data_IF_973498276057
#
_entry.id   IF_973498276057
#
_cell.length_a   1.000
_cell.length_b   1.000
_cell.length_c   1.000
_cell.angle_alpha   90.00
_cell.angle_beta   90.00
_cell.angle_gamma   90.00
#
_symmetry.space_group_name_H-M   'P 1'
#
loop_
_entity.id
_entity.type
_entity.pdbx_description
1 polymer ?
#
# COMPACT_ATOMS: atom_id res chain seq x y z
N UNK A 1 2.07 -4.61 24.62
CA UNK A 1 1.80 -5.47 24.17
C UNK A 1 1.83 -5.73 22.54
N UNK A 2 3.42 -6.16 22.13
CA UNK A 2 3.93 -6.06 20.88
C UNK A 2 3.66 -6.55 20.06
N UNK A 3 3.03 -6.09 18.51
CA UNK A 3 2.14 -7.15 18.39
C UNK A 3 3.53 -8.05 17.15
N UNK A 4 3.79 -8.96 17.39
CA UNK A 4 4.74 -9.66 16.45
C UNK A 4 4.24 -9.83 15.46
N UNK A 5 4.78 -8.64 14.23
CA UNK A 5 4.61 -9.00 12.89
C UNK A 5 5.41 -10.48 12.46
N UNK A 6 4.62 -11.00 11.52
CA UNK A 6 5.18 -12.05 11.22
C UNK A 6 5.89 -11.63 9.70
N UNK A 7 7.17 -11.53 9.89
CA UNK A 7 8.12 -11.20 8.99
C UNK A 7 7.80 -12.20 7.61
N UNK A 8 6.49 -12.20 6.59
CA UNK A 8 6.48 -12.79 5.79
C UNK A 8 7.53 -12.24 4.98
N UNK A 9 8.48 -13.38 4.53
CA UNK A 9 9.17 -12.80 3.57
C UNK A 9 8.96 -12.63 2.24
N UNK A 10 8.58 -11.29 2.08
CA UNK A 10 7.91 -10.74 0.67
C UNK A 10 8.79 -10.70 -0.36
N UNK A 11 8.40 -11.83 -1.28
CA UNK A 11 9.28 -11.30 -2.40
C UNK A 11 9.03 -10.29 -3.69
N UNK A 12 10.29 -9.75 -3.78
CA UNK A 12 10.45 -8.56 -4.82
C UNK A 12 9.49 -8.86 -6.25
N UNK A 13 9.00 -8.09 -6.59
CA UNK A 13 7.87 -8.11 -7.89
C UNK A 13 6.79 -9.39 -7.34
N UNK A 14 6.30 -9.65 -6.39
CA UNK A 14 4.88 -9.99 -6.22
C UNK A 14 3.86 -9.13 -5.92
N UNK A 15 2.78 -9.60 -6.36
CA UNK A 15 1.53 -8.69 -6.35
C UNK A 15 1.23 -9.00 -4.78
N UNK A 16 0.67 -8.18 -3.98
CA UNK A 16 0.30 -7.59 -2.87
C UNK A 16 -1.22 -6.98 -2.40
N UNK A 17 -2.32 -8.09 -2.00
CA UNK A 17 -3.54 -6.79 -1.83
C UNK A 17 -3.24 -5.95 -0.39
N UNK A 18 -3.21 -4.76 -0.73
CA UNK A 18 -3.69 -4.28 0.57
C UNK A 18 -5.10 -3.39 0.84
N UNK A 19 -5.95 -3.84 1.65
CA UNK A 19 -6.86 -2.81 1.64
C UNK A 19 -7.17 -1.68 2.28
N UNK A 20 -8.11 -1.28 1.69
CA UNK A 20 -7.72 0.56 1.42
C UNK A 20 -9.47 0.64 2.74
N UNK A 21 -8.63 1.73 3.89
CA UNK A 21 -10.03 2.66 4.75
C UNK A 21 -11.55 2.70 3.53
N UNK A 22 -12.32 2.31 3.75
CA UNK A 22 -13.64 2.65 3.06
C UNK A 22 -13.95 4.15 3.37
N UNK A 23 -13.28 4.41 4.00
CA UNK A 23 -13.60 6.37 4.77
C UNK A 23 -13.06 7.12 3.58
N UNK A 24 -11.65 6.78 2.89
CA UNK A 24 -11.19 7.51 1.32
C UNK A 24 -12.12 7.37 0.74
N UNK A 25 -13.36 6.54 0.31
CA UNK A 25 -14.37 6.78 -0.35
C UNK A 25 -15.11 8.28 -0.41
N UNK A 26 -15.45 8.34 0.66
CA UNK A 26 -15.82 9.68 1.56
C UNK A 26 -15.28 10.63 1.33
N UNK A 27 -14.33 10.98 1.89
CA UNK A 27 -13.28 11.25 2.06
C UNK A 27 -13.29 12.35 0.67
N UNK A 28 -12.52 11.34 -0.47
CA UNK A 28 -12.58 11.75 -1.91
C UNK A 28 -13.71 12.44 -2.35
N UNK A 29 -13.25 13.78 -2.82
CA UNK A 29 -14.04 14.05 -4.15
C UNK A 29 -13.91 13.91 -5.05
N UNK A 30 -12.58 13.47 -6.16
CA UNK A 30 -12.11 13.17 -7.05
C UNK A 30 -11.63 11.38 -6.88
N UNK A 31 -11.60 11.18 -8.35
CA UNK A 31 -10.61 10.15 -8.62
C UNK A 31 -9.09 10.64 -8.27
N UNK A 32 -8.40 11.74 -8.82
CA UNK A 32 -7.19 12.26 -8.24
C UNK A 32 -7.22 12.35 -6.88
N UNK A 33 -7.87 12.83 -6.07
CA UNK A 33 -7.55 12.70 -4.58
C UNK A 33 -7.48 11.70 -3.67
N UNK A 34 -8.57 10.70 -4.18
CA UNK A 34 -8.85 9.26 -3.62
C UNK A 34 -7.37 8.23 -3.81
N UNK A 35 -6.83 8.63 -5.30
CA UNK A 35 -5.39 7.87 -5.68
C UNK A 35 -4.31 8.73 -4.52
N UNK A 36 -4.50 9.84 -4.23
CA UNK A 36 -3.63 10.28 -3.46
C UNK A 36 -3.24 9.97 -2.17
N UNK A 37 -4.86 9.67 -1.89
CA UNK A 37 -5.21 8.97 0.06
C UNK A 37 -4.69 7.54 0.12
N UNK A 38 -4.90 6.87 -1.47
CA UNK A 38 -3.95 5.39 -1.16
C UNK A 38 -2.54 5.19 -1.39
N UNK A 39 -2.20 6.00 -2.33
CA UNK A 39 -0.73 5.96 -2.05
C UNK A 39 -0.02 6.34 -0.69
N UNK A 40 -0.58 8.01 -0.40
CA UNK A 40 0.06 8.23 0.91
C UNK A 40 -0.21 7.16 1.95
N UNK A 41 -1.18 6.67 2.20
CA UNK A 41 -1.46 5.00 3.13
C UNK A 41 -0.42 4.20 2.97
N UNK A 42 -0.49 3.96 1.96
CA UNK A 42 0.33 2.37 1.17
C UNK A 42 1.87 2.71 1.76
N UNK A 43 1.89 4.38 1.58
CA UNK A 43 3.57 4.53 1.63
C UNK A 43 3.47 4.90 3.17
N UNK A 44 3.06 4.96 3.90
CA UNK A 44 3.27 5.45 5.52
C UNK A 44 2.88 3.72 6.66
N UNK A 45 1.42 3.17 5.41
CA UNK A 45 1.46 1.67 6.69
C UNK A 45 2.26 0.61 6.24
N UNK A 46 3.18 0.47 4.79
CA UNK A 46 3.66 0.00 4.09
C UNK A 46 4.97 -0.06 3.76
N UNK A 47 5.89 0.40 4.43
CA UNK A 47 6.64 1.10 4.05
C UNK A 47 7.68 -0.25 2.56
N UNK A 48 8.23 0.24 1.78
CA UNK A 48 8.60 -0.35 0.66
C UNK A 48 7.45 -1.16 -0.37
N UNK A 49 6.51 -0.65 0.19
CA UNK A 49 5.45 -1.53 -1.12
C UNK A 49 5.29 -0.45 -1.85
N UNK A 50 4.58 -0.16 -3.11
CA UNK A 50 4.03 0.91 -4.78
C UNK A 50 3.21 0.00 -5.15
N UNK A 51 2.16 1.09 -5.01
CA UNK A 51 1.01 0.52 -5.56
C UNK A 51 1.32 0.50 -7.02
N UNK A 52 0.45 -0.50 -7.43
CA UNK A 52 0.71 -0.59 -9.12
C UNK A 52 -0.87 -0.56 -9.67
N UNK A 53 -1.57 -1.00 -8.96
CA UNK A 53 -2.67 -0.53 -9.69
C UNK A 53 -3.93 -0.13 -8.03
N UNK A 54 -5.08 0.32 -8.43
CA UNK A 54 -5.99 0.88 -7.81
C UNK A 54 -7.36 0.00 -7.78
N UNK A 55 -8.21 -1.19 -6.68
CA UNK A 55 -8.95 -1.71 -7.69
C UNK A 55 -10.02 -1.07 -6.26
N UNK A 56 -11.61 -1.71 -6.82
CA UNK A 56 -12.82 -1.01 -5.64
C UNK A 56 -11.94 -1.70 -3.86
N UNK A 57 -11.98 -0.53 -3.36
CA UNK A 57 -11.51 -0.72 -1.84
C UNK A 57 -10.45 -1.41 -1.73
N UNK A 58 -9.16 -1.95 -2.36
CA UNK A 58 -7.93 -2.64 -2.33
C UNK A 58 -6.90 -1.85 -3.48
N UNK A 59 -5.58 -1.58 -2.79
CA UNK A 59 -4.44 -1.46 -3.60
C UNK A 59 -3.87 -2.76 -3.87
N UNK A 60 -3.07 -2.51 -5.25
CA UNK A 60 -2.33 -4.00 -5.59
C UNK A 60 -0.71 -2.95 -5.50
N UNK A 61 -0.03 -4.09 -4.78
CA UNK A 61 1.13 -3.25 -4.81
C UNK A 61 2.55 -4.13 -4.75
N UNK A 62 3.44 -3.63 -4.99
CA UNK A 62 4.53 -4.23 -5.08
C UNK A 62 5.50 -4.48 -4.28
N UNK A 63 6.12 -5.44 -3.48
CA UNK A 63 7.30 -4.63 -2.64
C UNK A 63 8.90 -4.54 -3.60
N UNK A 64 8.73 -3.33 -3.73
CA UNK A 64 10.02 -2.93 -4.29
C UNK A 64 11.22 -3.10 -3.40
N UNK A 65 12.47 -4.11 -3.98
CA UNK A 65 13.26 -4.27 -3.16
C UNK A 65 14.11 -2.59 -2.93
N UNK A 66 13.64 -2.60 -1.75
CA UNK A 66 14.61 -1.37 -1.31
C UNK A 66 16.22 -1.28 -2.13
N UNK A 67 16.36 -0.09 -2.36
CA UNK A 67 17.57 0.02 -3.16
C UNK A 67 18.46 0.50 -1.61
N UNK A 68 18.79 -0.29 -0.94
CA UNK A 68 19.79 -0.41 -0.39
C UNK A 68 20.97 0.33 -0.77
N UNK A 69 20.96 1.76 -1.01
CA UNK A 69 22.11 2.11 -1.96
C UNK A 69 23.19 2.25 -0.77
N UNK A 70 24.82 1.29 -1.41
CA UNK A 70 25.50 1.71 -0.55
C UNK A 70 26.20 2.50 -0.86
#
# INVERSE_FOLDING_TARGET
MAKKLVEKAYKPGLEYEVAIPHCYTWLARTKQEYIGYVVGYVRASHPGFRVVRIEKGKAICIKEEQDVGF
#
